data_IF_102736348445
#
_entry.id   IF_102736348445
#
_cell.length_a   1.000
_cell.length_b   1.000
_cell.length_c   1.000
_cell.angle_alpha   90.00
_cell.angle_beta   90.00
_cell.angle_gamma   90.00
#
_symmetry.space_group_name_H-M   'P 1'
#
loop_
_entity.id
_entity.type
_entity.pdbx_description
1 polymer ?
#
# COMPACT_ATOMS: atom_id res chain seq x y z
N UNK A 1 4.99 9.74 -22.45
CA UNK A 1 5.11 10.65 -21.29
C UNK A 1 3.71 11.00 -20.37
N UNK A 2 2.39 11.12 -20.53
CA UNK A 2 1.49 11.60 -19.69
C UNK A 2 1.00 10.22 -19.15
N UNK A 3 1.12 9.46 -19.60
CA UNK A 3 0.44 7.74 -18.93
C UNK A 3 1.42 7.47 -17.51
N UNK A 4 3.13 7.46 -17.85
CA UNK A 4 3.55 7.64 -16.76
C UNK A 4 3.60 8.10 -15.45
N UNK A 5 2.94 9.46 -15.56
CA UNK A 5 3.16 10.08 -14.50
C UNK A 5 1.74 10.20 -13.76
N UNK A 6 1.33 9.52 -14.41
CA UNK A 6 -0.36 9.36 -13.76
C UNK A 6 -0.14 8.41 -13.10
N UNK A 7 0.76 6.91 -13.42
CA UNK A 7 0.61 5.48 -12.50
C UNK A 7 1.67 6.16 -11.25
N UNK A 8 2.69 6.62 -11.34
CA UNK A 8 3.67 6.84 -10.52
C UNK A 8 2.44 7.95 -9.28
N UNK A 9 1.93 9.14 -9.49
CA UNK A 9 0.58 9.66 -8.59
C UNK A 9 -0.37 8.48 -8.15
N UNK A 10 -1.01 7.60 -8.77
CA UNK A 10 -1.60 7.02 -8.50
C UNK A 10 -1.34 5.46 -7.19
N UNK A 11 0.17 5.20 -7.69
CA UNK A 11 0.93 4.46 -6.80
C UNK A 11 1.45 5.19 -5.29
N UNK A 12 1.82 6.00 -5.56
CA UNK A 12 2.25 7.33 -4.10
C UNK A 12 0.42 7.32 -3.60
N UNK A 13 -0.65 7.53 -3.86
CA UNK A 13 -1.56 7.64 -3.35
C UNK A 13 -1.83 6.24 -2.53
N UNK A 14 -1.88 5.34 -3.52
CA UNK A 14 -1.90 3.25 -2.56
C UNK A 14 -1.15 3.94 -1.37
N UNK A 15 0.15 4.25 -1.61
CA UNK A 15 1.34 4.08 -0.70
C UNK A 15 0.45 4.75 0.82
N UNK A 16 0.06 5.96 0.58
CA UNK A 16 -0.32 7.03 1.54
C UNK A 16 -1.58 6.18 2.07
N UNK A 17 -2.34 5.78 1.52
CA UNK A 17 -4.13 4.58 1.85
C UNK A 17 -3.76 3.54 2.82
N UNK A 18 -2.42 2.99 2.55
CA UNK A 18 -1.93 1.95 3.33
C UNK A 18 -0.81 1.65 4.43
N UNK A 19 -0.58 3.65 4.63
CA UNK A 19 0.27 4.11 5.89
C UNK A 19 -0.82 4.31 6.85
N UNK A 20 -0.48 4.32 8.06
CA UNK A 20 -1.30 4.83 9.35
C UNK A 20 -1.55 6.03 8.94
N UNK A 21 -2.70 6.52 9.61
CA UNK A 21 -3.64 7.93 9.05
C UNK A 21 -3.26 8.89 10.16
N UNK A 22 -2.55 9.64 9.79
CA UNK A 22 -2.51 11.02 10.79
C UNK A 22 -2.99 12.00 10.24
N UNK A 23 -3.94 12.02 8.98
CA UNK A 23 -4.62 13.12 8.77
C UNK A 23 -5.66 12.51 7.88
N UNK A 24 -6.98 12.69 8.04
CA UNK A 24 -8.27 12.38 6.86
C UNK A 24 -7.37 12.03 5.39
N UNK A 25 -7.60 11.14 5.02
CA UNK A 25 -7.21 11.06 3.39
C UNK A 25 -7.48 12.46 2.14
N UNK A 26 -6.61 12.42 1.59
CA UNK A 26 -7.18 13.64 0.83
C UNK A 26 -7.88 13.01 -0.77
N UNK A 27 -8.63 14.28 -0.89
CA UNK A 27 -9.26 13.64 -2.47
C UNK A 27 -8.94 13.31 -3.27
N UNK A 28 -7.43 13.64 -3.67
CA UNK A 28 -6.62 13.26 -4.17
C UNK A 28 -6.47 11.73 -4.45
N UNK A 29 -5.87 11.27 -3.46
CA UNK A 29 -5.55 9.83 -3.03
C UNK A 29 -6.93 9.05 -3.06
N UNK A 30 -7.72 9.53 -2.97
CA UNK A 30 -9.34 8.50 -3.31
C UNK A 30 -9.54 8.30 -4.60
N UNK A 31 -8.77 9.01 -5.23
CA UNK A 31 -9.53 9.38 -6.84
C UNK A 31 -9.31 7.67 -7.76
N UNK A 32 -8.92 6.91 -7.91
CA UNK A 32 -8.82 5.36 -7.94
C UNK A 32 -9.96 4.65 -7.35
N UNK A 33 -10.39 4.94 -6.24
CA UNK A 33 -11.58 4.18 -5.51
C UNK A 33 -13.00 4.17 -6.03
N UNK A 34 -13.99 3.27 -6.08
CA UNK A 34 -15.08 3.09 -6.75
C UNK A 34 -15.93 4.64 -6.18
N UNK A 35 -16.77 4.76 -7.20
CA UNK A 35 -17.55 6.25 -6.64
C UNK A 35 -18.21 6.10 -5.46
N UNK A 36 -18.79 5.31 -5.20
CA UNK A 36 -19.80 4.66 -3.70
C UNK A 36 -18.46 5.00 -2.45
N UNK A 37 -17.54 4.12 -2.68
CA UNK A 37 -16.58 4.46 -1.47
C UNK A 37 -16.11 6.04 -1.21
N UNK A 38 -15.46 6.76 -3.06
CA UNK A 38 -15.10 7.96 -2.75
C UNK A 38 -16.32 9.15 -2.43
N UNK A 39 -17.42 8.48 -2.47
CA UNK A 39 -18.70 9.83 -1.78
C UNK A 39 -18.26 9.58 -0.32
N UNK A 40 -18.53 7.74 -0.04
CA UNK A 40 -18.85 7.87 1.30
C UNK A 40 -17.41 8.43 2.09
N UNK A 41 -16.37 8.32 1.86
CA UNK A 41 -14.77 8.63 2.18
C UNK A 41 -14.12 10.02 2.13
N UNK A 42 -14.80 10.73 0.58
CA UNK A 42 -14.09 11.48 0.07
C UNK A 42 -14.22 13.15 1.54
N UNK A 43 -15.13 12.93 2.00
CA UNK A 43 -15.14 13.90 3.32
C UNK A 43 -15.25 13.29 4.57
N UNK A 44 -14.00 14.28 5.72
CA UNK A 44 -14.11 13.72 7.08
C UNK A 44 -15.96 13.63 7.61
N UNK A 45 -16.10 12.48 8.34
CA UNK A 45 -17.30 12.49 9.34
C UNK A 45 -17.36 12.94 10.78
N UNK A 46 -16.91 14.35 10.66
CA UNK A 46 -16.85 14.86 12.04
C UNK A 46 -16.09 14.91 12.42
N UNK A 47 -15.95 15.17 13.68
CA UNK A 47 -14.98 15.64 15.10
C UNK A 47 -14.06 14.23 15.20
N UNK A 48 -14.64 12.58 15.14
CA UNK A 48 -14.27 11.63 15.65
C UNK A 48 -13.72 10.08 14.48
N UNK A 49 -13.82 11.21 12.86
CA UNK A 49 -13.78 10.29 12.06
C UNK A 49 -12.37 9.59 12.03
N UNK A 50 -11.69 10.95 11.99
CA UNK A 50 -10.08 10.39 12.20
C UNK A 50 -9.55 9.38 12.28
N UNK A 51 -10.20 9.24 14.22
CA UNK A 51 -10.09 8.13 15.18
C UNK A 51 -10.60 6.78 14.93
N UNK A 52 -11.88 7.16 14.46
CA UNK A 52 -12.39 6.13 13.18
C UNK A 52 -11.36 5.19 12.77
N UNK A 53 -10.60 5.78 12.12
CA UNK A 53 -10.31 5.55 10.97
C UNK A 53 -8.61 4.88 11.58
N UNK A 54 -7.81 5.34 12.42
CA UNK A 54 -6.76 4.77 12.88
C UNK A 54 -7.24 3.84 13.88
N UNK A 55 -8.28 3.36 14.65
CA UNK A 55 -8.63 2.36 15.14
C UNK A 55 -8.97 1.16 14.28
N UNK A 56 -9.84 1.28 13.03
CA UNK A 56 -9.68 0.32 12.23
C UNK A 56 -8.24 0.20 11.44
N UNK A 57 -7.67 1.10 10.91
CA UNK A 57 -6.09 0.63 10.61
C UNK A 57 -4.98 0.00 11.55
N UNK A 58 -5.42 -0.30 13.13
CA UNK A 58 -4.53 -0.57 14.21
C UNK A 58 -5.23 -2.32 14.17
N UNK A 59 -6.78 -2.08 14.19
CA UNK A 59 -7.60 -3.41 14.33
C UNK A 59 -7.00 -4.10 13.18
N UNK A 60 -6.88 -3.72 11.87
CA UNK A 60 -6.19 -4.74 10.88
C UNK A 60 -4.52 -5.04 10.60
N UNK A 61 -3.79 -3.84 11.32
CA UNK A 61 -2.66 -4.24 10.44
C UNK A 61 -1.86 -4.13 11.64
N UNK A 62 -2.08 -3.38 13.37
CA UNK A 62 -0.97 -3.71 13.91
C UNK A 62 -0.78 -4.20 15.28
N UNK A 63 -2.61 -4.53 15.97
CA UNK A 63 -2.63 -5.23 17.08
C UNK A 63 -4.24 -5.57 17.51
N UNK A 64 -4.31 -6.39 16.68
CA UNK A 64 -4.76 -7.81 17.16
C UNK A 64 -4.93 -8.62 17.54
N UNK A 65 -6.06 -9.68 18.89
CA UNK A 65 -5.98 -10.05 19.67
C UNK A 65 -6.79 -11.55 19.20
N UNK A 66 -6.29 -12.69 18.68
CA UNK A 66 -5.13 -13.37 19.03
C UNK A 66 -3.94 -13.29 18.02
N UNK A 67 -4.23 -12.55 17.07
CA UNK A 67 -3.16 -12.34 15.89
C UNK A 67 -3.80 -11.44 15.29
N UNK A 68 -2.52 -10.45 14.02
CA UNK A 68 -3.16 -9.29 13.77
C UNK A 68 -3.67 -9.99 12.02
N UNK A 69 -4.91 -9.39 11.81
CA UNK A 69 -5.70 -9.98 10.32
C UNK A 69 -5.06 -9.95 9.45
N UNK A 70 -4.50 -8.88 9.42
CA UNK A 70 -3.78 -8.80 7.31
C UNK A 70 -2.47 -8.09 7.87
N UNK A 71 -1.38 -8.46 8.32
CA UNK A 71 0.09 -8.08 8.54
C UNK A 71 0.73 -7.39 7.41
N UNK A 72 1.10 -5.93 7.26
CA UNK A 72 1.01 -5.46 5.81
C UNK A 72 2.83 -5.77 5.27
N UNK A 73 3.00 -6.89 5.74
CA UNK A 73 4.57 -6.58 5.37
C UNK A 73 4.61 -8.07 4.66
N UNK A 74 5.26 -7.73 2.95
CA UNK A 74 5.44 -9.47 2.31
C UNK A 74 6.11 -10.44 2.87
N UNK A 75 6.96 -9.94 3.46
CA UNK A 75 7.60 -11.75 4.61
C UNK A 75 6.56 -12.25 5.02
N UNK A 76 5.47 -11.83 5.31
CA UNK A 76 4.67 -12.73 5.70
C UNK A 76 3.98 -13.65 5.34
N UNK A 77 4.02 -12.88 3.86
CA UNK A 77 3.09 -13.83 3.18
C UNK A 77 3.95 -15.26 2.30
N UNK A 78 4.64 -14.48 2.41
CA UNK A 78 6.33 -15.41 1.24
C UNK A 78 6.52 -16.41 2.15
N UNK A 79 6.93 -16.07 3.84
CA UNK A 79 8.21 -16.70 4.37
C UNK A 79 7.28 -17.02 5.69
N UNK A 80 6.41 -16.32 5.99
CA UNK A 80 5.44 -16.90 7.46
C UNK A 80 6.05 -16.22 8.48
N UNK A 81 7.11 -15.30 8.21
CA UNK A 81 7.86 -14.81 9.37
C UNK A 81 8.05 -12.96 9.01
N UNK A 82 7.86 -12.34 9.76
CA UNK A 82 8.14 -10.48 10.07
C UNK A 82 10.04 -10.64 9.69
N UNK A 83 10.79 -9.83 8.87
CA UNK A 83 11.98 -9.51 8.71
C UNK A 83 12.60 -10.86 7.97
N UNK A 84 12.38 -11.06 6.61
CA UNK A 84 12.47 -12.08 5.89
C UNK A 84 13.50 -11.71 4.82
N UNK A 85 13.76 -12.97 3.86
CA UNK A 85 14.55 -12.58 2.99
C UNK A 85 14.40 -12.05 2.10
N UNK A 86 13.04 -11.53 2.12
CA UNK A 86 12.43 -10.76 0.71
C UNK A 86 12.61 -9.11 1.66
N UNK A 87 12.42 -9.32 2.56
CA UNK A 87 12.73 -7.61 3.37
C UNK A 87 14.37 -7.21 3.33
N UNK A 88 15.52 -8.33 3.46
CA UNK A 88 16.49 -7.97 3.17
C UNK A 88 17.08 -7.43 1.62
N UNK A 89 16.68 -8.25 0.74
CA UNK A 89 16.29 -8.18 -1.09
C UNK A 89 16.16 -6.37 -1.02
N UNK A 90 14.53 -6.15 -0.80
CA UNK A 90 14.32 -4.71 -0.72
C UNK A 90 15.31 -3.56 -0.19
N UNK A 91 15.98 -4.11 1.06
CA UNK A 91 16.75 -3.00 1.78
C UNK A 91 17.60 -2.60 0.50
N UNK A 92 18.12 -4.00 0.12
CA UNK A 92 19.17 -3.74 -0.83
C UNK A 92 19.12 -2.90 -2.20
N UNK A 93 17.85 -3.11 -2.74
CA UNK A 93 17.15 -2.50 -3.91
C UNK A 93 16.99 -0.74 -3.88
N UNK A 94 16.10 -0.58 -2.39
CA UNK A 94 16.33 0.86 -2.17
C UNK A 94 17.64 1.31 -2.19
N UNK A 95 18.64 0.92 -2.02
CA UNK A 95 20.53 1.28 -1.44
C UNK A 95 20.69 1.36 -3.18
N UNK A 96 20.17 0.60 -3.56
CA UNK A 96 20.98 1.12 -4.98
C UNK A 96 20.49 2.16 -5.65
N UNK A 97 19.31 3.18 -5.33
CA UNK A 97 18.92 4.10 -5.32
C UNK A 97 19.25 4.83 -4.41
N UNK A 98 19.96 5.28 -3.39
CA UNK A 98 21.13 5.84 -2.27
C UNK A 98 19.50 6.37 -1.53
N UNK A 99 18.38 5.35 -1.33
CA UNK A 99 17.33 5.75 -0.24
C UNK A 99 17.32 5.21 0.51
N UNK A 100 16.93 4.97 1.89
CA UNK A 100 16.59 4.48 2.94
C UNK A 100 15.36 4.42 3.58
N UNK A 101 14.95 4.01 4.62
CA UNK A 101 13.94 3.65 4.93
C UNK A 101 14.00 3.29 6.52
N UNK A 102 13.16 4.55 7.47
CA UNK A 102 13.22 3.96 8.94
C UNK A 102 11.70 3.16 9.57
N UNK A 103 11.39 2.50 8.60
CA UNK A 103 9.61 1.68 8.49
C UNK A 103 10.67 0.75 7.65
N UNK A 104 9.82 -0.84 7.73
CA UNK A 104 10.12 -2.19 7.30
C UNK A 104 10.17 -2.11 6.29
N UNK A 105 10.78 -2.23 5.44
CA UNK A 105 11.21 -2.51 3.66
C UNK A 105 10.47 -2.88 3.29
N UNK A 106 10.04 -4.34 3.87
CA UNK A 106 8.49 -4.92 3.00
C UNK A 106 6.83 -4.76 3.42
N UNK A 107 6.35 -3.42 3.97
CA UNK A 107 5.82 -3.03 4.55
C UNK A 107 4.96 -2.64 2.78
N UNK A 108 3.68 -2.79 2.70
CA UNK A 108 3.19 -2.14 1.39
C UNK A 108 3.20 -0.94 1.10
N UNK A 109 3.11 0.04 2.13
CA UNK A 109 3.05 1.19 1.81
C UNK A 109 4.43 1.66 1.45
N UNK A 110 5.38 0.95 1.86
CA UNK A 110 7.11 1.46 1.38
C UNK A 110 7.43 0.88 -0.38
N UNK A 111 6.87 -0.57 -0.05
CA UNK A 111 6.87 -1.29 -1.45
C UNK A 111 6.64 -0.13 -2.80
N UNK A 112 5.08 0.29 -2.57
CA UNK A 112 4.41 0.94 -3.03
C UNK A 112 4.34 2.79 -3.32
N UNK A 113 5.21 3.02 -2.71
CA UNK A 113 6.05 4.42 -2.73
C UNK A 113 6.98 3.91 -3.13
N UNK A 114 8.35 3.24 -3.60
CA UNK A 114 9.09 2.88 -4.32
C UNK A 114 8.71 2.41 -5.46
N UNK A 115 7.65 1.62 -5.47
CA UNK A 115 7.50 1.63 -7.39
C UNK A 115 6.70 2.70 -7.52
N UNK A 116 6.32 3.73 -6.68
CA UNK A 116 6.05 5.24 -7.83
C UNK A 116 7.43 5.83 -7.82
N UNK A 117 8.28 5.57 -7.28
CA UNK A 117 9.42 6.09 -7.54
C UNK A 117 10.35 5.47 -8.91
N UNK A 118 9.71 4.43 -9.09
CA UNK A 118 10.81 3.95 -10.35
C UNK A 118 9.41 4.03 -11.37
N UNK A 119 8.45 4.54 -11.36
CA UNK A 119 7.60 4.65 -12.18
C UNK A 119 7.79 6.26 -12.58
N UNK A 120 8.28 7.10 -12.04
CA UNK A 120 8.69 8.71 -12.04
C UNK A 120 10.12 8.48 -13.39
N UNK A 121 9.36 9.03 -14.74
CA UNK A 121 10.67 8.98 -15.80
C UNK A 121 11.81 10.21 -15.21
N UNK A 122 11.61 11.14 -14.34
CA UNK A 122 12.57 12.13 -13.96
C UNK A 122 13.64 10.56 -12.81
N UNK A 123 13.09 9.83 -12.27
CA UNK A 123 13.78 8.87 -11.25
C UNK A 123 14.85 8.53 -12.01
N UNK A 124 15.04 8.24 -13.56
CA UNK A 124 15.77 7.82 -14.81
C UNK A 124 16.40 5.83 -14.20
N UNK A 125 15.09 5.72 -13.87
CA UNK A 125 15.48 4.44 -12.76
C UNK A 125 14.94 2.77 -14.22
N UNK A 126 15.87 1.53 -13.92
CA UNK A 126 16.15 0.55 -14.64
C UNK A 126 14.77 0.10 -14.84
N UNK A 127 14.26 0.02 -15.82
CA UNK A 127 12.91 -0.82 -16.47
C UNK A 127 12.79 -2.17 -15.30
N UNK A 128 14.02 -2.58 -15.71
CA UNK A 128 13.69 -3.86 -14.73
C UNK A 128 13.71 -4.34 -13.47
N UNK A 129 14.52 -3.23 -12.53
CA UNK A 129 14.10 -2.99 -11.30
C UNK A 129 12.24 -2.44 -10.89
N UNK A 130 12.07 -2.18 -11.90
CA UNK A 130 10.50 -1.68 -11.87
C UNK A 130 9.81 -3.02 -11.74
N UNK A 131 10.12 -3.75 -13.03
CA UNK A 131 9.52 -4.90 -13.44
C UNK A 131 9.70 -5.86 -12.05
N UNK A 132 11.04 -5.87 -11.62
CA UNK A 132 11.49 -7.23 -10.73
C UNK A 132 10.56 -6.75 -9.31
N UNK A 133 10.46 -5.64 -8.45
CA UNK A 133 9.64 -4.68 -7.93
C UNK A 133 7.93 -5.19 -8.26
N UNK A 134 7.58 -4.92 -9.27
CA UNK A 134 6.10 -5.10 -9.32
C UNK A 134 5.86 -6.73 -9.36
N UNK A 135 6.67 -7.77 -9.87
CA UNK A 135 6.42 -9.19 -9.47
C UNK A 135 6.58 -9.27 -8.49
N UNK A 136 7.32 -8.67 -7.44
CA UNK A 136 7.47 -9.30 -5.87
C UNK A 136 6.27 -8.68 -5.52
N UNK A 137 5.52 -7.72 -5.25
CA UNK A 137 4.19 -6.96 -5.15
C UNK A 137 3.32 -7.81 -5.75
N UNK A 138 3.40 -8.53 -6.42
CA UNK A 138 2.40 -9.41 -7.25
C UNK A 138 2.04 -10.86 -6.35
N UNK A 139 2.98 -11.65 -5.66
CA UNK A 139 3.36 -12.94 -5.24
C UNK A 139 2.95 -12.75 -4.10
N UNK A 140 2.53 -11.61 -3.55
CA UNK A 140 2.28 -11.51 -2.22
C UNK A 140 0.86 -10.71 -2.14
N UNK A 141 0.59 -9.50 -2.56
CA UNK A 141 -0.57 -8.70 -2.62
C UNK A 141 -1.87 -9.52 -2.31
N UNK A 142 -1.95 -10.50 -3.75
CA UNK A 142 -3.48 -11.39 -3.72
C UNK A 142 -3.99 -11.70 -2.62
N UNK A 143 -3.09 -12.36 -1.33
CA UNK A 143 -3.40 -12.65 0.03
C UNK A 143 -3.43 -11.81 0.50
N UNK A 144 -2.65 -10.86 1.09
CA UNK A 144 -2.97 -9.77 1.60
C UNK A 144 -4.42 -8.79 1.46
N UNK A 145 -4.85 -8.54 0.14
CA UNK A 145 -5.75 -7.83 -0.25
C UNK A 145 -7.50 -7.99 -0.32
N UNK A 146 -6.81 -9.79 -0.35
CA UNK A 146 -8.18 -10.49 -0.05
C UNK A 146 -8.06 -10.47 1.48
N UNK A 147 -7.46 -10.64 2.13
CA UNK A 147 -7.48 -10.86 3.99
C UNK A 147 -8.02 -9.33 4.21
N UNK A 148 -7.75 -8.21 3.80
CA UNK A 148 -8.06 -6.75 4.14
C UNK A 148 -9.37 -6.54 3.71
N UNK A 149 -10.11 -7.18 2.13
CA UNK A 149 -10.97 -7.30 1.80
C UNK A 149 -12.33 -7.95 3.15
N UNK A 150 -11.65 -8.87 3.24
CA UNK A 150 -12.66 -10.22 4.59
C UNK A 150 -12.65 -9.68 5.61
N UNK A 151 -11.81 -8.40 6.16
CA UNK A 151 -11.39 -8.47 7.58
C UNK A 151 -11.92 -7.16 7.74
N UNK A 152 -12.18 -6.07 7.08
CA UNK A 152 -12.44 -4.42 7.06
C UNK A 152 -13.95 -4.68 7.11
N UNK A 153 -14.56 -4.03 8.06
CA UNK A 153 -16.59 -3.94 8.61
C UNK A 153 -16.55 -2.76 8.24
N UNK A 154 -15.57 -1.62 8.18
CA UNK A 154 -15.87 -0.42 7.67
C UNK A 154 -15.85 -0.11 6.48
N UNK A 155 -15.47 -0.78 5.73
CA UNK A 155 -15.24 -0.63 4.21
C UNK A 155 -14.09 0.39 3.94
N UNK A 156 -13.71 1.13 4.10
CA UNK A 156 -12.48 1.72 3.89
C UNK A 156 -11.40 1.43 3.20
N UNK A 157 -10.46 0.59 3.96
CA UNK A 157 -9.42 -0.57 3.89
C UNK A 157 -9.59 -1.61 2.73
N UNK A 158 -11.03 -1.63 2.78
CA UNK A 158 -11.73 -3.21 1.53
C UNK A 158 -11.73 -2.11 0.46
N UNK A 159 -12.39 -1.01 0.20
CA UNK A 159 -12.42 -0.16 -0.63
C UNK A 159 -10.58 0.08 -1.56
N UNK A 160 -9.82 0.39 -0.70
CA UNK A 160 -8.53 0.82 -0.66
C UNK A 160 -7.62 -0.80 -1.18
N UNK A 161 -8.45 -1.79 -0.82
CA UNK A 161 -7.80 -3.27 -1.50
C UNK A 161 -8.45 -3.84 -2.81
N UNK A 162 -9.36 -3.00 -2.98
CA UNK A 162 -10.25 -3.16 -4.81
C UNK A 162 -9.50 -2.43 -5.70
N UNK A 163 -9.13 -1.04 -5.12
CA UNK A 163 -8.21 -0.22 -5.73
C UNK A 163 -7.09 -0.84 -6.16
N UNK A 164 -6.19 -0.92 -5.00
CA UNK A 164 -4.58 -1.74 -5.40
C UNK A 164 -5.17 -3.14 -5.83
N UNK A 165 -6.21 -4.03 -5.66
CA UNK A 165 -5.79 -5.21 -6.74
C UNK A 165 -5.87 -4.96 -8.42
N UNK A 166 -6.59 -4.13 -8.33
CA UNK A 166 -6.99 -3.48 -9.93
C UNK A 166 -5.34 -2.75 -10.40
N UNK A 167 -4.87 -1.85 -9.57
CA UNK A 167 -4.29 -1.23 -10.19
C UNK A 167 -2.58 -2.06 -10.54
N UNK A 168 -2.44 -3.23 -9.55
CA UNK A 168 -1.29 -4.44 -9.27
C UNK A 168 -1.67 -5.19 -10.53
N UNK A 169 -3.12 -5.58 -10.93
CA UNK A 169 -3.07 -6.70 -11.69
C UNK A 169 -3.26 -6.82 -13.04
N UNK A 170 -2.39 -5.27 -13.75
CA UNK A 170 -2.86 -5.05 -15.11
C UNK A 170 -1.53 -5.55 -15.72
N UNK A 171 -1.26 -7.21 -16.18
CA UNK A 171 -0.25 -7.28 -17.61
C UNK A 171 -1.40 -7.74 -18.44
#
# INVERSE_FOLDING_TARGET
>A
MPAQAGLSGELLSLSRLFSYPETWPRAEDLDGLDPEAKEKWGQEPGPDGLEALQNQYVSLFINALPEVPCPPFGSVYLEGTIMGESTVGLKKLYAKYGLETDEMPDLIAVELEFLSFLADPVAHADPEDYQALLAHLRSWTPKFLERVRQNDESGFFKAVSCYAREMLSDS
#
